data_IF_943007790947
#
_entry.id   IF_943007790947
#
_cell.length_a   1.000
_cell.length_b   1.000
_cell.length_c   1.000
_cell.angle_alpha   90.00
_cell.angle_beta   90.00
_cell.angle_gamma   90.00
#
_symmetry.space_group_name_H-M   'P 1'
#
loop_
_entity.id
_entity.type
_entity.pdbx_description
1 polymer ?
#
# COMPACT_ATOMS: atom_id res chain seq x y z
N UNK A 1 -10.71 12.98 -10.02
CA UNK A 1 -10.04 12.88 -9.08
C UNK A 1 -10.80 12.24 -8.21
N UNK A 2 -10.78 11.08 -8.11
CA UNK A 2 -11.64 10.31 -6.57
C UNK A 2 -11.29 10.09 -5.38
N UNK A 3 -11.85 10.36 -4.65
CA UNK A 3 -11.87 9.98 -3.13
C UNK A 3 -12.65 9.12 -2.16
N UNK A 4 -12.21 8.29 -1.79
CA UNK A 4 -12.72 6.78 -1.59
C UNK A 4 -12.34 7.26 0.39
N UNK A 5 -13.37 6.82 0.88
CA UNK A 5 -13.25 6.09 2.31
C UNK A 5 -11.76 5.14 2.87
N UNK A 6 -11.85 4.72 3.72
CA UNK A 6 -10.55 3.99 4.01
C UNK A 6 -10.79 2.64 3.60
N UNK A 7 -11.92 2.43 4.49
CA UNK A 7 -12.69 0.37 4.11
C UNK A 7 -13.00 0.48 2.27
N UNK A 8 -13.70 1.60 1.83
CA UNK A 8 -14.24 1.34 0.36
C UNK A 8 -12.55 0.96 -0.33
N UNK A 9 -11.82 1.99 0.32
CA UNK A 9 -10.11 2.09 -0.37
C UNK A 9 -9.48 0.72 -0.05
N UNK A 10 -10.06 0.11 0.67
CA UNK A 10 -9.33 -1.23 1.42
C UNK A 10 -9.53 -2.53 -0.06
N UNK A 11 -11.09 -2.26 0.05
CA UNK A 11 -11.92 -3.00 -0.75
C UNK A 11 -11.88 -2.93 -1.85
N UNK A 12 -11.21 -1.90 -2.50
CA UNK A 12 -10.89 -1.85 -4.05
C UNK A 12 -9.75 -2.75 -4.80
N UNK A 13 -8.77 -2.45 -3.43
CA UNK A 13 -7.25 -3.07 -3.85
C UNK A 13 -7.16 -3.96 -3.17
N UNK A 14 -8.21 -4.98 -2.68
CA UNK A 14 -8.30 -6.43 -1.90
C UNK A 14 -7.27 -6.94 -0.96
N UNK A 15 -7.06 -5.43 0.12
CA UNK A 15 -6.41 -5.78 1.30
C UNK A 15 -7.53 -5.50 2.48
N UNK A 16 -6.94 -5.78 3.38
CA UNK A 16 -7.35 -5.15 4.82
C UNK A 16 -7.47 -3.81 5.21
N UNK A 17 -8.86 -2.71 5.91
CA UNK A 17 -8.62 -1.81 6.37
C UNK A 17 -6.96 -1.23 7.35
N UNK A 18 -7.00 -2.31 7.80
CA UNK A 18 -5.86 -2.46 8.74
C UNK A 18 -4.67 -2.21 8.07
N UNK A 19 -4.03 -2.95 6.96
CA UNK A 19 -2.78 -2.62 6.48
C UNK A 19 -3.28 -1.27 5.38
N UNK A 20 -4.37 -0.92 5.22
CA UNK A 20 -4.52 0.38 4.91
C UNK A 20 -4.03 1.56 5.48
N UNK A 21 -4.90 1.17 6.67
CA UNK A 21 -4.09 2.26 7.67
C UNK A 21 -2.60 2.00 8.41
N UNK A 22 -2.27 1.13 8.42
CA UNK A 22 -0.66 0.82 8.44
C UNK A 22 0.29 1.80 7.35
N UNK A 23 -0.69 1.34 5.97
CA UNK A 23 0.56 2.31 4.53
C UNK A 23 0.02 4.29 5.08
N UNK A 24 -0.74 4.54 5.58
CA UNK A 24 -0.76 5.91 6.40
C UNK A 24 0.16 6.30 7.49
N UNK A 25 0.15 5.52 8.36
CA UNK A 25 0.99 5.71 9.08
C UNK A 25 2.68 5.45 8.19
N UNK A 26 2.75 4.84 7.11
CA UNK A 26 3.94 4.95 6.56
C UNK A 26 4.49 5.92 5.18
N UNK A 27 3.30 6.57 5.06
CA UNK A 27 3.12 8.01 4.82
C UNK A 27 2.51 8.37 3.97
N UNK A 28 1.42 7.31 3.47
CA UNK A 28 0.49 7.56 2.39
C UNK A 28 -0.27 8.47 3.21
N UNK A 29 -0.92 9.70 1.60
CA UNK A 29 -1.79 10.51 2.40
C UNK A 29 -3.17 10.16 2.79
N UNK A 30 -4.10 11.20 3.93
CA UNK A 30 -5.41 10.83 3.65
C UNK A 30 -5.77 12.00 4.16
N UNK A 31 -7.26 12.13 3.85
CA UNK A 31 -8.10 13.63 4.63
C UNK A 31 -8.84 12.93 5.42
N UNK A 32 -8.94 13.63 6.50
CA UNK A 32 -10.29 13.77 7.88
C UNK A 32 -11.42 14.71 7.55
N UNK A 33 -12.25 14.20 7.25
CA UNK A 33 -13.89 15.29 7.16
C UNK A 33 -14.49 14.56 7.96
N UNK A 34 -15.08 15.27 8.83
CA UNK A 34 -15.89 15.09 10.14
C UNK A 34 -15.65 13.80 10.59
N UNK A 35 -14.53 13.46 11.13
CA UNK A 35 -13.77 12.32 11.71
C UNK A 35 -13.79 11.08 10.55
N UNK A 36 -14.56 11.15 9.57
CA UNK A 36 -14.42 10.11 8.70
C UNK A 36 -13.11 9.85 7.65
N UNK A 37 -12.05 9.13 7.44
CA UNK A 37 -10.61 9.69 6.33
C UNK A 37 -11.25 9.23 5.64
N UNK A 38 -10.32 9.29 4.70
CA UNK A 38 -10.78 9.19 3.22
C UNK A 38 -9.09 9.28 2.53
N UNK A 39 -8.87 8.14 1.64
CA UNK A 39 -7.63 8.62 1.07
C UNK A 39 -8.36 8.98 -0.75
N UNK A 40 -7.32 9.18 -1.68
CA UNK A 40 -7.05 9.34 -3.07
C UNK A 40 -6.68 8.65 -3.38
N UNK A 41 -7.69 8.12 -4.93
CA UNK A 41 -7.42 6.66 -5.66
C UNK A 41 -5.87 6.86 -6.23
N UNK A 42 -5.70 7.91 -6.53
CA UNK A 42 -4.35 8.42 -7.47
C UNK A 42 -3.35 8.09 -6.15
N UNK A 43 -3.20 8.98 -4.80
CA UNK A 43 -2.52 8.61 -3.95
C UNK A 43 -1.69 6.93 -3.46
N UNK A 44 -2.81 6.44 -3.59
CA UNK A 44 -3.41 5.20 -3.58
C UNK A 44 -2.42 4.00 -4.39
N UNK A 45 -2.10 4.80 -5.90
CA UNK A 45 -2.13 3.87 -7.00
C UNK A 45 -0.64 3.91 -6.96
N UNK A 46 -0.36 5.49 -6.47
CA UNK A 46 1.53 5.80 -6.94
C UNK A 46 2.23 5.27 -5.44
N UNK A 47 1.28 4.99 -4.52
CA UNK A 47 1.89 4.12 -3.33
C UNK A 47 2.43 3.16 -3.45
N UNK A 48 1.21 2.69 -4.24
CA UNK A 48 1.43 0.58 -4.74
C UNK A 48 2.81 1.19 -5.53
N UNK A 49 2.45 1.52 -6.03
CA UNK A 49 3.68 2.09 -8.11
C UNK A 49 5.10 1.88 -6.79
N UNK A 50 4.68 3.01 -6.06
CA UNK A 50 6.67 3.14 -5.31
C UNK A 50 6.63 1.95 -4.55
N UNK A 51 5.89 1.25 -3.68
CA UNK A 51 6.55 -0.12 -3.30
C UNK A 51 6.28 -1.39 -3.73
N UNK A 52 5.97 -1.39 -4.87
CA UNK A 52 5.87 -2.68 -5.90
C UNK A 52 7.15 -2.43 -6.47
N UNK A 53 7.54 -0.77 -6.89
CA UNK A 53 9.12 -1.33 -7.13
C UNK A 53 10.14 -2.04 -6.34
N UNK A 54 9.88 -1.64 -4.98
CA UNK A 54 10.48 -2.81 -3.93
C UNK A 54 10.21 -4.01 -3.64
N UNK A 55 9.62 -4.84 -4.54
CA UNK A 55 9.80 -6.58 -4.19
C UNK A 55 9.79 -7.07 -5.09
N UNK A 56 10.57 -6.64 -6.23
CA UNK A 56 10.57 -8.00 -7.13
C UNK A 56 12.11 -7.99 -7.14
N UNK A 57 13.22 -7.35 -6.82
CA UNK A 57 14.72 -7.59 -6.81
C UNK A 57 14.99 -7.94 -5.04
N UNK A 58 14.25 -8.06 -4.24
CA UNK A 58 15.12 -8.54 -2.95
C UNK A 58 13.90 -9.78 -2.39
N UNK A 59 13.12 -10.57 -3.66
CA UNK A 59 12.57 -11.79 -3.74
C UNK A 59 13.51 -12.59 -4.35
N UNK A 60 14.20 -12.57 -5.21
CA UNK A 60 15.38 -13.55 -6.52
C UNK A 60 16.47 -13.25 -5.38
N UNK A 61 16.50 -12.12 -5.09
CA UNK A 61 17.94 -12.08 -4.08
C UNK A 61 17.75 -13.26 -2.46
N UNK A 62 16.86 -13.45 -1.91
CA UNK A 62 16.54 -13.64 -0.90
C UNK A 62 16.27 -15.64 -1.65
N UNK A 63 15.46 -15.91 -2.36
CA UNK A 63 15.61 -17.30 -3.15
C UNK A 63 17.01 -17.41 -3.52
N UNK A 64 17.67 -16.29 -4.45
CA UNK A 64 19.51 -17.04 -4.62
C UNK A 64 19.98 -17.25 -3.99
N UNK A 65 20.04 -16.70 -2.82
CA UNK A 65 20.92 -16.43 -1.40
C UNK A 65 20.53 -18.12 -0.75
N UNK A 66 19.07 -18.76 -1.02
CA UNK A 66 18.89 -19.89 -0.57
C UNK A 66 19.38 -20.67 -1.26
N UNK A 67 19.57 -20.63 -2.42
CA UNK A 67 20.09 -21.39 -3.73
C UNK A 67 21.24 -21.85 -3.67
N UNK A 68 21.95 -20.80 -3.56
CA UNK A 68 23.38 -20.92 -3.32
C UNK A 68 24.27 -21.04 -1.73
N UNK A 69 23.50 -20.94 -0.69
CA UNK A 69 23.77 -21.37 0.53
C UNK A 69 24.25 -22.99 0.90
N UNK A 70 25.17 -23.33 0.90
CA UNK A 70 25.91 -23.81 1.17
C UNK A 70 25.57 -24.46 2.77
#
# INVERSE_FOLDING_TARGET
MSFRKIQSGAERIGISERTLWTWIKDGLPYYLVKRTAFVKDSDVDGYIARHRATPAEDIDRIILEIQEGK
#
